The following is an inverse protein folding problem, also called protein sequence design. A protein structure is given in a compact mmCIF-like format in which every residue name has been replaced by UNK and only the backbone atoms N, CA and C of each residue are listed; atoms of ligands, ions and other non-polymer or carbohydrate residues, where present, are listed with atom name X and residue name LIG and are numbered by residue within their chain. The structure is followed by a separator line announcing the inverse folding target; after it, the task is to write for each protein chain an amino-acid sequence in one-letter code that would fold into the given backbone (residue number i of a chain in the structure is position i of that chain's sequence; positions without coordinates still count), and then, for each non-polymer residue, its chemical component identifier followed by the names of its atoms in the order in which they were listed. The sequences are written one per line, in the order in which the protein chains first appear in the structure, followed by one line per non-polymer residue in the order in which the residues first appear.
data_IF_899671616173
#
_entry.id   IF_899671616173
#
_cell.length_a   1.000
_cell.length_b   1.000
_cell.length_c   1.000
_cell.angle_alpha   90.00
_cell.angle_beta   90.00
_cell.angle_gamma   90.00
#
_symmetry.space_group_name_H-M   'P 1'
#
loop_
_entity.id
_entity.type
_entity.pdbx_description
1 polymer ?
#
# COMPACT_ATOMS: atom_id res chain seq x y z
N UNK A 1 1.56 -6.14 4.83
CA UNK A 1 0.11 -6.48 5.93
C UNK A 1 -0.38 -7.52 5.00
N UNK A 2 -1.32 -8.40 6.21
CA UNK A 2 -1.85 -9.75 5.97
C UNK A 2 -3.51 -9.14 5.33
N UNK A 3 -3.71 -9.88 4.16
CA UNK A 3 -5.14 -9.67 3.63
C UNK A 3 -6.38 -9.55 5.00
N UNK A 4 -6.34 -10.71 5.37
CA UNK A 4 -7.48 -10.87 7.05
C UNK A 4 -7.54 -9.37 7.90
N UNK A 5 -6.81 -8.46 8.29
CA UNK A 5 -6.71 -7.51 8.41
C UNK A 5 -7.50 -5.88 7.80
N UNK A 6 -6.84 -6.41 6.57
CA UNK A 6 -7.36 -5.45 5.77
C UNK A 6 -9.21 -5.25 5.24
N UNK A 7 -9.45 -6.81 5.19
CA UNK A 7 -10.93 -7.17 5.40
C UNK A 7 -11.80 -6.96 6.47
N UNK A 8 -11.16 -6.52 7.52
CA UNK A 8 -11.75 -6.03 8.56
C UNK A 8 -12.13 -4.34 8.75
N UNK A 9 -11.50 -3.57 7.70
CA UNK A 9 -10.93 -2.31 8.07
C UNK A 9 -12.31 -1.53 7.19
N UNK A 10 -13.09 -0.30 7.56
CA UNK A 10 -14.40 -0.16 6.70
C UNK A 10 -13.56 0.85 5.40
N UNK A 11 -14.38 1.01 4.26
CA UNK A 11 -14.21 1.75 3.21
C UNK A 11 -13.49 2.74 3.27
N UNK A 12 -14.00 3.49 4.22
CA UNK A 12 -12.96 4.78 4.83
C UNK A 12 -11.84 4.92 5.00
N UNK A 13 -11.44 3.87 5.95
CA UNK A 13 -10.08 3.65 6.47
C UNK A 13 -9.38 3.13 5.61
N UNK A 14 -9.88 2.11 4.61
CA UNK A 14 -9.08 1.82 3.12
C UNK A 14 -8.38 2.50 2.28
N UNK A 15 -9.19 3.31 2.12
CA UNK A 15 -8.70 4.61 1.61
C UNK A 15 -7.96 5.38 1.97
N UNK A 16 -7.63 5.58 3.34
CA UNK A 16 -6.60 6.96 4.16
C UNK A 16 -5.70 5.33 4.38
N UNK A 17 -5.53 4.74 4.89
CA UNK A 17 -4.61 3.62 4.38
C UNK A 17 -3.57 3.37 2.97
N UNK A 18 -4.80 3.42 1.56
CA UNK A 18 -4.41 3.62 0.46
C UNK A 18 -3.67 4.82 0.11
N UNK A 19 -3.75 5.98 0.53
CA UNK A 19 -3.45 7.35 0.59
C UNK A 19 -1.74 6.81 1.32
N UNK A 20 -1.54 6.50 2.38
CA UNK A 20 -0.41 6.69 3.39
C UNK A 20 0.50 5.67 2.79
N UNK A 21 -0.15 4.78 2.06
CA UNK A 21 1.24 3.40 1.43
C UNK A 21 1.39 4.20 0.06
N UNK A 22 0.69 5.25 -0.37
CA UNK A 22 1.11 5.67 -1.90
C UNK A 22 1.90 7.20 -1.29
N UNK A 23 2.08 7.56 -0.26
CA UNK A 23 3.03 8.40 0.49
C UNK A 23 4.35 7.88 0.76
N UNK A 24 4.01 6.77 1.04
CA UNK A 24 5.37 5.56 1.32
C UNK A 24 5.95 5.51 -0.04
N UNK A 25 4.84 5.00 -0.81
CA UNK A 25 5.86 4.60 -2.03
C UNK A 25 6.68 5.93 -2.61
N UNK A 26 6.28 7.07 -3.17
CA UNK A 26 6.78 8.37 -3.29
C UNK A 26 8.13 8.62 -2.19
N UNK A 27 7.82 8.39 -1.43
CA UNK A 27 8.73 8.49 -0.37
C UNK A 27 10.28 8.06 -0.94
N UNK A 28 9.85 6.37 -0.73
CA UNK A 28 10.91 5.29 -1.35
C UNK A 28 11.45 5.75 -2.79
N UNK A 29 10.68 6.09 -3.75
CA UNK A 29 11.01 6.35 -4.93
C UNK A 29 12.18 7.67 -4.93
N UNK A 30 11.72 8.61 -4.24
CA UNK A 30 12.60 9.25 -4.08
C UNK A 30 13.86 9.04 -3.55
N UNK A 31 13.92 8.70 -2.46
CA UNK A 31 14.88 7.64 -2.01
C UNK A 31 15.33 6.81 -2.78
N UNK A 32 15.12 6.02 -3.96
CA UNK A 32 16.16 5.44 -5.00
C UNK A 32 16.95 6.37 -5.77
N UNK A 33 15.68 7.17 -5.98
CA UNK A 33 16.50 8.72 -7.12
C UNK A 33 17.72 9.16 -6.86
N UNK A 34 17.68 9.59 -5.33
CA UNK A 34 19.21 10.29 -4.67
C UNK A 34 20.24 9.40 -4.27
N UNK A 35 19.70 8.28 -4.29
CA UNK A 35 20.79 6.53 -4.00
C UNK A 35 20.90 6.29 -2.96
N UNK A 36 20.22 7.03 -1.66
CA UNK A 36 20.46 7.11 -0.59
C UNK A 36 19.19 5.66 0.35
N UNK A 37 19.07 4.78 -0.92
CA UNK A 37 18.08 3.87 -0.58
C UNK A 37 18.74 2.56 0.28
N UNK A 38 18.55 2.50 1.22
CA UNK A 38 19.22 1.16 1.79
C UNK A 38 18.76 -0.01 1.62
N UNK A 39 17.10 -0.06 1.76
CA UNK A 39 16.89 -1.60 1.26
C UNK A 39 15.65 -1.48 0.01
N UNK A 40 16.00 -1.92 -0.75
CA UNK A 40 15.12 -1.56 -2.77
C UNK A 40 14.20 -2.75 -2.02
N UNK A 41 14.02 -4.00 -1.18
CA UNK A 41 13.08 -4.68 -1.58
C UNK A 41 11.47 -4.10 -0.74
N UNK A 42 11.72 -3.25 -0.04
CA UNK A 42 10.84 -2.35 0.57
C UNK A 42 9.64 -1.67 -0.43
N UNK A 43 10.20 -1.12 -1.44
CA UNK A 43 9.10 -1.02 -3.02
C UNK A 43 8.63 -2.37 -3.39
N UNK A 44 9.26 -3.23 -3.44
CA UNK A 44 8.03 -4.46 -3.75
C UNK A 44 7.24 -5.27 -2.70
N UNK A 45 7.79 -4.57 -1.60
CA UNK A 45 6.73 -4.83 -0.24
C UNK A 45 5.37 -4.09 -0.34
N UNK A 46 5.58 -2.72 -0.86
CA UNK A 46 4.80 -1.55 -0.67
C UNK A 46 3.81 -1.75 -1.97
N UNK A 47 4.91 -1.61 -3.17
CA UNK A 47 3.72 -2.15 -4.11
C UNK A 47 2.72 -3.37 -4.05
N UNK A 48 3.08 -4.26 -3.32
CA UNK A 48 2.42 -5.32 -3.26
C UNK A 48 1.25 -5.01 -1.91
N UNK A 49 1.53 -4.22 -0.78
CA UNK A 49 0.62 -3.91 -0.13
C UNK A 49 -0.49 -2.88 -0.94
N UNK A 50 -0.15 -2.17 -1.54
CA UNK A 50 -0.92 -1.29 -2.26
C UNK A 50 -2.16 -1.94 -2.86
N UNK A 51 -1.62 -3.09 -3.94
CA UNK A 51 -2.15 -4.16 -4.52
C UNK A 51 -3.19 -4.56 -3.75
N UNK A 52 -3.41 -5.13 -2.56
CA UNK A 52 -4.11 -6.25 -1.60
C UNK A 52 -5.38 -5.17 -1.69
N UNK A 53 -5.33 -3.74 -0.85
CA UNK A 53 -5.76 -2.83 -0.55
C UNK A 53 -6.66 -2.49 -1.57
N UNK A 54 -6.32 -2.28 -3.09
CA UNK A 54 -7.23 -1.96 -3.90
C UNK A 54 -7.95 -3.16 -4.49
N UNK A 55 -7.49 -4.67 -4.44
CA UNK A 55 -8.01 -5.69 -4.23
C UNK A 55 -9.03 -5.85 -3.50
N UNK A 56 -9.22 -5.41 -2.17
CA UNK A 56 -10.23 -5.56 -1.35
C UNK A 56 -11.14 -4.63 -0.93
N UNK A 57 -10.75 -3.14 -1.74
CA UNK A 57 -11.82 -2.24 -1.93
C UNK A 57 -13.04 -2.67 -3.22
N UNK A 58 -11.94 -3.55 -4.26
CA UNK A 58 -12.95 -4.17 -5.41
C UNK A 58 -14.05 -5.14 -4.66
N UNK A 59 -13.34 -6.20 -4.13
CA UNK A 59 -14.36 -7.45 -3.26
C UNK A 59 -15.30 -6.66 -2.43
N UNK A 60 -15.05 -5.44 -1.89
CA UNK A 60 -16.51 -4.69 -1.21
C UNK A 60 -17.32 -4.47 -2.16
N UNK A 61 -17.01 -3.47 -3.08
CA UNK A 61 -17.51 -2.69 -4.00
C UNK A 61 -18.45 -3.32 -4.88
N UNK A 62 -18.44 -5.05 -5.11
CA UNK A 62 -18.84 -5.81 -6.08
C UNK A 62 -19.50 -7.23 -5.24
N UNK A 63 -19.44 -7.18 -3.45
CA UNK A 63 -20.39 -7.88 -2.92
C UNK A 63 -21.48 -6.73 -2.23
#
# INVERSE_FOLDING_TARGET
MKAIDLRAKGAAELQEELVALLKEQFSLRMQLATQQLANSAQLGRVRRDIARVRTVMREKAVA
#
